data_IF_556516734727
#
_entry.id   IF_556516734727
#
_cell.length_a   1.000
_cell.length_b   1.000
_cell.length_c   1.000
_cell.angle_alpha   90.00
_cell.angle_beta   90.00
_cell.angle_gamma   90.00
#
_symmetry.space_group_name_H-M   'P 1'
#
loop_
_entity.id
_entity.type
_entity.pdbx_description
1 polymer ?
#
# COMPACT_ATOMS: atom_id res chain seq x y z
N UNK A 1 3.95 -7.37 -12.14
CA UNK A 1 4.39 -6.30 -11.06
C UNK A 1 4.43 -6.97 -9.66
N UNK A 2 5.03 -7.01 -8.58
CA UNK A 2 4.70 -7.01 -7.41
C UNK A 2 3.27 -6.32 -6.53
N UNK A 3 3.48 -4.70 -6.79
CA UNK A 3 2.33 -3.71 -6.24
C UNK A 3 1.25 -4.44 -7.14
N UNK A 4 1.18 -4.56 -8.02
CA UNK A 4 -0.08 -5.24 -8.54
C UNK A 4 -0.68 -6.47 -8.17
N UNK A 5 0.30 -7.66 -8.36
CA UNK A 5 -0.21 -8.68 -7.51
C UNK A 5 -0.59 -8.47 -6.34
N UNK A 6 0.00 -7.97 -5.54
CA UNK A 6 -0.58 -7.57 -4.21
C UNK A 6 -1.51 -7.21 -4.26
N UNK A 7 -1.90 -6.50 -4.47
CA UNK A 7 -3.22 -5.78 -4.86
C UNK A 7 -4.68 -6.18 -5.18
N UNK A 8 -4.32 -6.88 -6.73
CA UNK A 8 -5.22 -7.81 -7.22
C UNK A 8 -5.73 -9.13 -6.34
N UNK A 9 -4.79 -9.29 -5.77
CA UNK A 9 -4.63 -10.57 -4.10
C UNK A 9 -5.85 -9.68 -3.07
N UNK A 10 -5.64 -8.81 -2.86
CA UNK A 10 -5.95 -7.70 -1.86
C UNK A 10 -7.56 -7.79 -1.81
N UNK A 11 -7.82 -7.33 -3.60
CA UNK A 11 -9.00 -7.37 -3.90
C UNK A 11 -9.98 -8.80 -4.35
N UNK A 12 -9.45 -9.65 -4.60
CA UNK A 12 -10.37 -10.84 -4.24
C UNK A 12 -10.27 -11.15 -3.32
N UNK A 13 -9.71 -11.25 -2.35
CA UNK A 13 -10.12 -11.54 -0.79
C UNK A 13 -11.13 -10.89 -0.21
N UNK A 14 -11.26 -9.80 -0.69
CA UNK A 14 -12.31 -8.62 -0.07
C UNK A 14 -13.59 -8.82 -0.95
N UNK A 15 -13.53 -9.57 -2.08
CA UNK A 15 -14.63 -10.11 -3.16
C UNK A 15 -15.53 -8.27 -3.30
N UNK A 16 -13.47 -8.25 -3.84
CA UNK A 16 -13.43 -6.78 -4.83
C UNK A 16 -13.12 -6.66 -5.96
N UNK A 17 -13.57 -6.48 -7.56
CA UNK A 17 -13.15 -7.01 -8.63
C UNK A 17 -11.44 -6.52 -8.85
N UNK A 18 -11.06 -7.91 -9.44
CA UNK A 18 -9.21 -7.68 -9.09
C UNK A 18 -8.49 -6.71 -10.56
N UNK A 19 -9.97 -6.34 -11.37
CA UNK A 19 -9.59 -5.53 -12.57
C UNK A 19 -9.59 -4.06 -11.88
N UNK A 20 -8.75 -3.23 -11.07
CA UNK A 20 -9.22 -2.59 -10.57
C UNK A 20 -8.59 -0.97 -12.18
N UNK A 21 -7.82 -1.47 -12.82
CA UNK A 21 -7.68 -0.59 -13.79
C UNK A 21 -8.94 0.16 -14.54
N UNK A 22 -10.46 -0.81 -14.30
CA UNK A 22 -11.54 -0.46 -15.24
C UNK A 22 -12.40 0.54 -13.66
N UNK A 23 -11.74 0.65 -12.92
CA UNK A 23 -12.36 1.09 -11.75
C UNK A 23 -12.84 2.83 -11.93
N UNK A 24 -14.11 3.79 -11.91
CA UNK A 24 -14.14 4.97 -11.65
C UNK A 24 -13.03 5.29 -9.94
N UNK A 25 -12.53 6.06 -9.97
CA UNK A 25 -12.15 7.45 -9.77
C UNK A 25 -12.31 7.28 -7.57
N UNK A 26 -13.61 7.25 -7.27
CA UNK A 26 -14.06 6.70 -6.20
C UNK A 26 -13.99 5.57 -5.93
N UNK A 27 -14.48 4.55 -6.80
CA UNK A 27 -14.36 3.06 -6.25
C UNK A 27 -12.56 2.74 -6.31
N UNK A 28 -11.90 3.38 -7.17
CA UNK A 28 -10.32 2.78 -6.62
C UNK A 28 -10.06 3.62 -5.12
N UNK A 29 -10.43 5.23 -4.95
CA UNK A 29 -10.42 5.73 -3.52
C UNK A 29 -10.87 4.96 -2.54
N UNK A 30 -11.67 4.01 -2.84
CA UNK A 30 -12.70 3.24 -1.57
C UNK A 30 -11.57 1.74 -1.29
N UNK A 31 -11.43 1.09 -2.61
CA UNK A 31 -10.58 0.32 -1.98
C UNK A 31 -9.10 0.74 -1.87
N UNK A 32 -8.85 1.68 -2.38
CA UNK A 32 -7.03 2.28 -2.05
C UNK A 32 -7.40 2.57 -0.41
N UNK A 33 -8.08 2.97 -0.22
CA UNK A 33 -8.31 3.19 1.51
C UNK A 33 -8.11 2.20 2.18
N UNK A 34 -9.03 1.02 1.45
CA UNK A 34 -9.16 0.04 2.53
C UNK A 34 -8.11 -0.88 2.70
N UNK A 35 -7.48 -0.95 1.53
CA UNK A 35 -5.82 -1.73 1.29
C UNK A 35 -4.72 -1.11 2.45
N UNK A 36 -4.99 0.74 2.26
CA UNK A 36 -3.78 0.88 3.02
C UNK A 36 -3.83 0.82 4.39
N UNK A 37 -5.51 0.72 4.87
CA UNK A 37 -5.76 0.23 6.47
C UNK A 37 -5.39 -0.98 6.80
N UNK A 38 -5.92 -1.82 6.00
CA UNK A 38 -5.92 -3.63 6.43
C UNK A 38 -4.69 -4.33 5.66
N UNK A 39 -3.98 -3.86 4.75
CA UNK A 39 -3.38 -4.74 3.90
C UNK A 39 -2.31 -5.55 4.61
N UNK A 40 -1.84 -6.87 4.70
CA UNK A 40 -0.73 -7.11 5.59
C UNK A 40 -0.08 -8.19 4.58
N UNK A 41 1.05 -8.50 4.80
CA UNK A 41 2.34 -9.40 4.09
C UNK A 41 1.53 -11.08 4.42
N UNK A 42 2.08 -11.57 3.70
CA UNK A 42 1.97 -12.92 3.93
C UNK A 42 2.20 -13.89 5.01
N UNK A 43 3.06 -12.98 5.92
CA UNK A 43 3.40 -13.26 7.57
C UNK A 43 2.55 -12.74 8.47
N UNK A 44 1.51 -11.87 8.01
CA UNK A 44 0.43 -11.10 8.46
C UNK A 44 0.49 -10.10 8.88
N UNK A 45 1.78 -9.19 8.83
CA UNK A 45 2.38 -8.47 9.27
C UNK A 45 1.60 -7.38 8.42
N UNK A 46 1.86 -5.69 9.06
CA UNK A 46 1.10 -4.87 8.04
C UNK A 46 2.77 -4.84 7.57
N UNK A 47 2.46 -3.94 6.56
CA UNK A 47 3.18 -3.28 5.39
C UNK A 47 4.19 -2.13 6.05
N UNK A 48 5.53 -1.75 6.13
CA UNK A 48 6.02 -0.83 6.32
C UNK A 48 5.55 0.71 5.71
N UNK A 49 5.87 1.84 6.39
CA UNK A 49 5.74 2.80 5.55
C UNK A 49 6.56 3.04 3.98
N UNK A 50 7.83 2.41 3.78
CA UNK A 50 8.51 2.14 2.64
C UNK A 50 7.56 1.74 1.95
N UNK A 51 7.41 0.34 2.16
CA UNK A 51 6.02 -0.76 1.18
C UNK A 51 4.99 0.01 0.92
N UNK A 52 4.31 0.79 2.07
CA UNK A 52 2.99 1.80 1.44
C UNK A 52 3.65 2.33 0.23
N UNK A 53 4.42 3.07 0.44
CA UNK A 53 5.17 4.38 -0.40
C UNK A 53 5.43 3.65 -1.82
N UNK A 54 5.66 2.59 -1.73
CA UNK A 54 6.40 1.71 -3.02
C UNK A 54 5.28 1.25 -3.60
N UNK A 55 4.75 0.89 -3.04
CA UNK A 55 3.19 0.19 -3.25
C UNK A 55 2.57 1.02 -4.42
N UNK A 56 2.04 2.06 -3.99
CA UNK A 56 1.45 3.41 -3.89
C UNK A 56 2.26 4.12 -5.65
N UNK A 57 3.42 4.02 -5.19
CA UNK A 57 4.29 4.73 -6.66
C UNK A 57 4.03 3.81 -8.06
N UNK A 58 4.01 2.46 -7.46
CA UNK A 58 4.21 1.48 -8.76
C UNK A 58 3.18 0.93 -9.28
N UNK A 59 1.79 1.16 -8.49
CA UNK A 59 0.34 1.32 -8.77
C UNK A 59 0.02 2.39 -9.92
N UNK A 60 0.87 3.29 -8.98
CA UNK A 60 0.53 4.86 -9.93
C UNK A 60 1.09 5.02 -11.13
N UNK A 61 2.48 4.44 -11.90
CA UNK A 61 2.62 3.98 -12.34
C UNK A 61 2.07 3.24 -13.12
N UNK A 62 1.72 1.83 -13.13
CA UNK A 62 1.08 0.93 -13.83
C UNK A 62 -0.21 1.32 -14.61
N UNK A 63 -1.01 2.23 -13.54
CA UNK A 63 -2.34 2.62 -14.44
C UNK A 63 -2.31 3.44 -15.29
N UNK A 64 -0.89 4.07 -15.13
CA UNK A 64 -0.67 5.54 -16.40
C UNK A 64 0.57 4.93 -17.34
N UNK A 65 1.03 3.66 -17.56
CA UNK A 65 1.72 2.72 -18.42
C UNK A 65 0.69 2.48 -19.25
N UNK A 66 0.89 2.58 -20.30
CA UNK A 66 0.29 1.57 -21.93
C UNK A 66 0.03 0.01 -20.97
N UNK A 67 -1.00 -0.56 -20.93
CA UNK A 67 -2.36 -0.13 -22.25
C UNK A 67 -3.33 0.88 -21.53
N UNK A 68 -3.34 1.28 -20.03
CA UNK A 68 -4.29 2.13 -19.36
C UNK A 68 -4.55 3.35 -19.49
N UNK A 69 -3.25 3.84 -20.06
CA UNK A 69 -3.12 5.54 -19.45
C UNK A 69 -4.06 6.50 -19.16
N UNK A 70 -4.39 6.03 -18.00
CA UNK A 70 -5.35 6.53 -17.58
C UNK A 70 -5.28 7.84 -16.75
N UNK A 71 -4.01 8.48 -16.85
CA UNK A 71 -3.74 10.43 -17.05
C UNK A 71 -4.22 10.30 -15.35
N UNK A 72 -4.05 9.59 -14.10
CA UNK A 72 -4.51 10.01 -12.74
C UNK A 72 -3.50 9.77 -12.10
N UNK A 73 -3.32 10.97 -10.94
CA UNK A 73 -2.16 11.26 -9.66
C UNK A 73 -2.73 10.19 -8.75
N UNK A 74 -2.03 9.58 -8.05
CA UNK A 74 -2.61 8.30 -6.71
C UNK A 74 -2.14 9.49 -5.69
N UNK A 75 -1.34 10.10 -5.79
CA UNK A 75 -0.73 10.89 -4.76
C UNK A 75 -1.54 12.47 -4.56
N UNK A 76 -1.70 12.95 -6.12
CA UNK A 76 -2.29 14.62 -5.48
C UNK A 76 -3.98 14.51 -6.43
N UNK A 77 -4.40 13.45 -6.79
CA UNK A 77 -5.50 13.81 -7.41
C UNK A 77 -6.51 13.80 -6.16
N UNK A 78 -7.29 14.98 -6.31
CA UNK A 78 -8.25 15.29 -5.32
C UNK A 78 -9.38 14.44 -4.76
N UNK A 79 -9.82 13.23 -6.10
CA UNK A 79 -10.67 12.84 -5.83
C UNK A 79 -10.51 11.36 -5.26
N UNK A 80 -8.92 11.24 -4.94
CA UNK A 80 -8.05 10.15 -4.56
C UNK A 80 -8.22 10.58 -2.72
N UNK A 81 -7.61 11.87 -2.64
CA UNK A 81 -7.80 12.62 -1.06
C UNK A 81 -7.76 11.60 0.18
N UNK A 82 -8.87 11.15 -0.15
CA UNK A 82 -9.30 10.22 1.23
C UNK A 82 -8.41 9.11 1.22
N UNK A 83 -8.28 8.32 0.15
CA UNK A 83 -6.88 7.12 0.38
C UNK A 83 -5.81 7.94 0.96
N UNK A 84 -5.44 9.21 0.38
CA UNK A 84 -4.02 9.66 0.68
C UNK A 84 -4.27 10.00 2.37
N UNK A 85 -5.11 10.85 2.81
CA UNK A 85 -5.62 10.65 3.99
C UNK A 85 -5.29 9.38 4.98
N UNK A 86 -5.74 8.37 4.40
CA UNK A 86 -5.62 7.15 5.28
C UNK A 86 -4.43 6.74 5.60
N UNK A 87 -3.71 6.45 4.13
CA UNK A 87 -2.04 6.18 4.18
C UNK A 87 -1.70 6.81 5.33
N UNK A 88 -1.76 8.54 4.91
CA UNK A 88 -0.92 9.41 5.70
C UNK A 88 -0.98 8.92 7.64
N UNK A 89 -2.00 8.59 7.87
CA UNK A 89 -3.04 8.22 9.01
C UNK A 89 -1.90 6.72 9.98
N UNK A 90 -2.07 5.81 8.97
CA UNK A 90 -1.41 4.52 8.89
C UNK A 90 -0.08 4.61 8.94
N UNK A 91 0.72 5.56 8.22
CA UNK A 91 1.98 6.07 8.35
C UNK A 91 2.39 6.38 10.04
N UNK A 92 1.76 7.50 10.17
CA UNK A 92 2.05 8.54 11.79
C UNK A 92 1.97 7.18 12.86
N UNK A 93 0.94 6.31 12.00
CA UNK A 93 0.48 5.04 13.52
C UNK A 93 1.99 3.99 13.59
N UNK A 94 2.65 3.94 12.42
CA UNK A 94 3.74 3.23 12.11
C UNK A 94 4.85 3.95 12.72
N UNK A 95 4.70 5.15 12.53
CA UNK A 95 5.57 5.91 13.05
C UNK A 95 6.29 5.72 14.60
N UNK A 96 4.77 5.88 15.33
CA UNK A 96 4.33 5.97 16.74
C UNK A 96 4.58 4.90 17.47
N UNK A 97 4.09 4.03 16.76
CA UNK A 97 4.87 2.54 17.47
C UNK A 97 5.99 2.07 16.99
N UNK A 98 7.17 2.99 15.98
CA UNK A 98 8.02 2.43 15.84
C UNK A 98 8.74 3.45 17.08
N UNK A 99 8.43 4.51 17.35
CA UNK A 99 8.95 5.22 17.99
C UNK A 99 8.77 5.11 19.90
N UNK A 100 8.20 4.12 20.13
CA UNK A 100 8.80 3.23 21.21
C UNK A 100 9.95 2.92 21.83
N UNK A 101 10.45 2.65 23.02
CA UNK A 101 12.03 2.57 23.46
C UNK A 101 12.40 1.66 22.23
N UNK A 102 13.38 2.56 21.51
CA UNK A 102 14.09 1.07 20.43
C UNK A 102 14.69 -0.04 21.48
N UNK A 103 14.08 -1.08 21.28
CA UNK A 103 15.18 -2.30 21.84
C UNK A 103 15.84 -2.72 20.99
N UNK A 104 16.91 -2.35 20.36
CA UNK A 104 17.88 -2.26 18.88
C UNK A 104 17.92 -4.11 19.14
N UNK A 105 17.25 -4.68 18.57
CA UNK A 105 17.32 -6.17 18.11
C UNK A 105 18.80 -6.23 17.82
N UNK A 106 19.61 -6.67 18.93
CA UNK A 106 20.92 -6.68 18.24
C UNK A 106 21.31 -7.46 16.95
N UNK A 107 21.74 -7.04 16.31
CA UNK A 107 22.37 -8.42 14.75
C UNK A 107 22.90 -9.29 15.40
N UNK A 108 22.10 -10.58 15.10
CA UNK A 108 22.55 -12.05 15.75
C UNK A 108 24.10 -12.05 14.87
N UNK A 109 25.30 -11.32 15.90
CA UNK A 109 26.32 -11.40 15.77
C UNK A 109 26.37 -13.35 15.62
N UNK A 110 26.84 -13.93 14.85
CA UNK A 110 27.16 -14.72 13.98
C UNK A 110 28.61 -15.42 14.81
N UNK A 111 28.32 -16.01 16.26
CA UNK A 111 29.52 -16.50 16.35
C UNK A 111 29.68 -18.26 16.21
N UNK A 112 30.54 -18.97 16.53
CA UNK A 112 30.40 -20.62 16.12
C UNK A 112 30.10 -21.16 14.85
N UNK A 113 31.38 -21.10 14.35
CA UNK A 113 32.37 -22.41 14.30
C UNK A 113 33.63 -22.26 13.94
#
# INVERSE_FOLDING_TARGET
>A
RYAVRIFREYLSEKAQSPDFETMDKGALCRVLRSFYAEARSKSGQLYSKSSLISIRSSLNRYLNEPPYCRTLDLTKDPELRSANLTLAAVIRKLEEQGAGPVVQKQAITRADL
#
